data_IF_395009482604
#
_entry.id   IF_395009482604
#
_cell.length_a   1.000
_cell.length_b   1.000
_cell.length_c   1.000
_cell.angle_alpha   90.00
_cell.angle_beta   90.00
_cell.angle_gamma   90.00
#
_symmetry.space_group_name_H-M   'P 1'
#
loop_
_entity.id
_entity.type
_entity.pdbx_description
1 polymer ?
#
# COMPACT_ATOMS: atom_id res chain seq x y z
N UNK A 1 -0.26 14.60 -23.92
CA UNK A 1 0.02 13.39 -23.07
C UNK A 1 0.17 12.78 -21.82
N UNK A 2 0.36 13.96 -20.80
CA UNK A 2 -0.52 14.44 -19.28
C UNK A 2 -1.83 13.66 -18.96
N UNK A 3 -2.63 13.65 -19.14
CA UNK A 3 -3.64 12.71 -19.38
C UNK A 3 -3.41 11.41 -19.63
N UNK A 4 -3.08 10.51 -20.33
CA UNK A 4 -3.04 9.50 -20.67
C UNK A 4 -2.72 8.42 -19.52
N UNK A 5 -1.06 8.58 -19.10
CA UNK A 5 -0.77 8.16 -17.82
C UNK A 5 -1.47 8.43 -16.54
N UNK A 6 -1.86 9.73 -16.18
CA UNK A 6 -3.12 10.03 -15.38
C UNK A 6 -4.43 8.95 -15.64
N UNK A 7 -5.07 9.46 -16.70
CA UNK A 7 -6.26 8.43 -16.64
C UNK A 7 -5.80 6.45 -17.34
N UNK A 8 -4.96 6.27 -17.24
CA UNK A 8 -4.30 4.63 -17.22
C UNK A 8 -4.17 4.31 -15.79
N UNK A 9 -3.58 5.21 -15.01
CA UNK A 9 -3.83 4.91 -13.21
C UNK A 9 -5.23 5.00 -12.80
N UNK A 10 -5.90 6.03 -12.84
CA UNK A 10 -7.73 5.77 -12.69
C UNK A 10 -7.95 4.55 -12.82
N UNK A 11 -8.02 4.25 -14.45
CA UNK A 11 -8.61 3.12 -15.19
C UNK A 11 -8.04 1.87 -14.00
N UNK A 12 -7.01 1.69 -14.10
CA UNK A 12 -6.08 0.62 -13.40
C UNK A 12 -6.84 0.61 -11.96
N UNK A 13 -6.90 1.41 -11.02
CA UNK A 13 -7.38 1.40 -9.60
C UNK A 13 -8.89 1.18 -9.94
N UNK A 14 -9.89 2.54 -10.47
CA UNK A 14 -11.01 1.74 -10.74
C UNK A 14 -11.46 0.10 -10.92
N UNK A 15 -10.62 -0.61 -11.73
CA UNK A 15 -11.06 -1.90 -12.08
C UNK A 15 -10.42 -2.47 -11.22
N UNK A 16 -9.62 -2.32 -10.42
CA UNK A 16 -9.14 -3.09 -9.50
C UNK A 16 -9.87 -2.90 -8.14
N UNK A 17 -10.66 -2.18 -7.83
CA UNK A 17 -11.80 -2.11 -7.08
C UNK A 17 -12.86 -2.51 -7.54
N UNK A 18 -13.38 -2.34 -8.30
CA UNK A 18 -14.45 -3.33 -9.33
C UNK A 18 -14.64 -4.89 -8.68
N UNK A 19 -12.84 -5.49 -9.28
CA UNK A 19 -12.80 -6.52 -9.27
C UNK A 19 -12.53 -7.23 -7.97
N UNK A 20 -12.19 -6.30 -6.88
CA UNK A 20 -12.00 -6.70 -5.70
C UNK A 20 -13.67 -7.35 -4.55
N UNK A 21 -14.75 -5.47 -5.51
CA UNK A 21 -15.81 -5.90 -4.62
C UNK A 21 -16.11 -7.10 -5.33
N UNK A 22 -16.69 -7.17 -6.74
CA UNK A 22 -17.07 -8.18 -7.20
C UNK A 22 -16.95 -9.48 -7.04
N UNK A 23 -15.19 -10.07 -6.46
CA UNK A 23 -14.76 -11.07 -6.15
C UNK A 23 -15.18 -11.27 -4.63
N UNK A 24 -15.20 -10.60 -3.49
CA UNK A 24 -15.90 -10.13 -2.44
C UNK A 24 -17.56 -10.58 -2.63
N UNK A 25 -18.07 -10.44 -3.02
CA UNK A 25 -19.36 -10.73 -3.68
C UNK A 25 -19.91 -11.88 -3.67
N UNK A 26 -18.92 -12.39 -5.24
CA UNK A 26 -19.52 -13.68 -5.31
C UNK A 26 -18.93 -14.22 -4.72
N UNK A 27 -17.84 -14.67 -3.37
CA UNK A 27 -17.26 -15.20 -3.04
C UNK A 27 -18.76 -15.20 -1.39
N UNK A 28 -18.85 -14.42 -1.36
CA UNK A 28 -20.29 -14.21 -0.25
C UNK A 28 -19.48 -13.52 0.92
N UNK A 29 -18.24 -13.40 0.89
CA UNK A 29 -16.73 -13.42 1.93
C UNK A 29 -17.33 -12.06 3.17
N UNK A 30 -18.02 -11.21 2.84
CA UNK A 30 -18.39 -9.72 3.13
C UNK A 30 -18.63 -10.36 4.65
N UNK A 31 -19.28 -10.75 5.21
CA UNK A 31 -19.19 -11.33 6.61
C UNK A 31 -18.50 -11.72 7.72
N UNK A 32 -17.30 -12.53 6.62
CA UNK A 32 -15.86 -13.36 7.00
C UNK A 32 -15.19 -11.98 7.39
N UNK A 33 -15.27 -11.38 6.54
CA UNK A 33 -13.74 -9.86 6.25
C UNK A 33 -14.52 -9.25 7.45
N UNK A 34 -15.58 -9.13 8.00
CA UNK A 34 -16.05 -7.62 8.85
C UNK A 34 -15.80 -8.25 10.19
N UNK A 35 -16.07 -9.33 9.91
CA UNK A 35 -16.14 -10.58 11.93
C UNK A 35 -14.29 -10.89 12.42
N UNK A 36 -13.45 -11.16 11.40
CA UNK A 36 -12.49 -11.89 11.00
C UNK A 36 -11.41 -10.81 11.33
N UNK A 37 -11.22 -9.85 10.40
CA UNK A 37 -10.25 -8.95 9.89
C UNK A 37 -10.49 -8.00 10.38
N UNK A 38 -11.67 -7.09 9.69
CA UNK A 38 -11.26 -5.71 10.27
C UNK A 38 -12.23 -4.87 11.03
N UNK A 39 -12.67 -5.78 12.40
CA UNK A 39 -13.01 -5.46 13.65
C UNK A 39 -12.01 -6.27 14.89
N UNK A 40 -10.81 -7.10 13.93
CA UNK A 40 -9.78 -7.82 14.83
C UNK A 40 -9.21 -7.37 15.93
N UNK A 41 -8.99 -7.51 17.23
CA UNK A 41 -7.86 -7.20 17.73
C UNK A 41 -6.61 -7.72 18.19
N UNK A 42 -6.63 -9.43 17.58
CA UNK A 42 -5.71 -9.89 16.96
C UNK A 42 -4.36 -9.41 16.67
N UNK A 43 -3.54 -9.02 17.60
CA UNK A 43 -2.23 -8.36 17.06
C UNK A 43 -1.60 -8.99 15.81
N UNK A 44 -1.19 -10.72 15.83
CA UNK A 44 -0.89 -11.04 14.78
C UNK A 44 -1.89 -10.54 13.38
N UNK A 45 -3.49 -10.43 13.42
CA UNK A 45 -3.95 -10.38 12.07
C UNK A 45 -3.85 -8.39 11.85
N UNK A 46 -3.52 -7.90 12.81
CA UNK A 46 -3.09 -6.46 12.26
C UNK A 46 -1.62 -6.70 12.08
N UNK A 47 -1.00 -7.38 12.45
CA UNK A 47 0.57 -7.45 11.38
C UNK A 47 0.03 -8.00 10.54
N UNK A 48 -0.68 -8.54 10.08
CA UNK A 48 -0.93 -9.42 8.82
C UNK A 48 -1.44 -8.37 7.80
N UNK A 49 -2.28 -7.41 8.29
CA UNK A 49 -3.17 -6.86 7.58
C UNK A 49 -1.96 -5.32 7.12
N UNK A 50 -1.18 -5.11 8.67
CA UNK A 50 -0.17 -3.80 7.85
C UNK A 50 0.76 -4.55 6.23
N UNK A 51 1.66 -5.82 6.86
CA UNK A 51 2.32 -6.36 5.65
C UNK A 51 1.59 -6.31 4.43
N UNK A 52 0.23 -6.71 4.22
CA UNK A 52 -0.56 -6.46 3.00
C UNK A 52 -0.83 -5.54 2.28
N UNK A 53 -0.90 -4.27 3.51
CA UNK A 53 -0.82 -2.52 2.66
C UNK A 53 0.46 -2.07 1.99
N UNK A 54 1.47 -2.60 2.87
CA UNK A 54 2.78 -2.39 2.34
C UNK A 54 3.48 -3.12 1.49
N UNK A 55 3.07 -4.31 0.93
CA UNK A 55 3.04 -4.87 0.03
C UNK A 55 2.42 -4.38 -1.43
N UNK A 56 1.36 -3.55 -1.20
CA UNK A 56 0.51 -3.43 -2.07
C UNK A 56 1.18 -2.16 -2.68
N UNK A 57 1.65 -1.34 -1.40
CA UNK A 57 2.33 -0.11 -1.74
C UNK A 57 3.70 -0.57 -2.41
N UNK A 58 4.53 -1.43 -2.02
CA UNK A 58 5.42 -1.70 -2.45
C UNK A 58 5.15 -1.89 -4.28
N UNK A 59 4.36 -2.86 -4.53
CA UNK A 59 3.87 -2.89 -6.11
C UNK A 59 4.37 -1.69 -6.51
N UNK A 60 3.05 -0.38 -6.05
CA UNK A 60 2.63 0.83 -6.56
C UNK A 60 4.09 1.77 -6.48
N UNK A 61 5.19 1.49 -6.01
CA UNK A 61 6.15 1.98 -5.73
C UNK A 61 7.56 1.74 -6.75
N UNK A 62 7.15 0.28 -6.70
CA UNK A 62 8.32 -0.44 -8.01
C UNK A 62 7.62 0.48 -9.33
N UNK A 63 6.29 0.08 -9.67
CA UNK A 63 5.70 0.43 -11.06
C UNK A 63 5.93 2.33 -11.21
N UNK A 64 6.74 3.27 -10.12
CA UNK A 64 6.86 4.68 -10.30
C UNK A 64 7.76 4.74 -10.63
N UNK A 65 8.83 3.58 -9.45
CA UNK A 65 10.66 3.86 -9.68
C UNK A 65 10.71 3.00 -11.45
N UNK A 66 9.90 2.11 -11.86
CA UNK A 66 10.17 2.43 -13.10
C UNK A 66 9.87 2.67 -14.30
N UNK A 67 8.79 3.57 -13.79
CA UNK A 67 8.92 4.46 -15.01
C UNK A 67 9.18 5.85 -14.89
N UNK A 68 10.16 6.17 -13.40
CA UNK A 68 10.91 7.33 -13.31
C UNK A 68 12.50 6.79 -14.51
N UNK A 69 12.77 5.54 -13.93
CA UNK A 69 13.77 5.01 -14.45
C UNK A 69 13.70 4.90 -15.83
N UNK A 70 12.61 3.99 -16.38
CA UNK A 70 12.33 4.18 -17.77
C UNK A 70 12.61 5.63 -18.57
N UNK A 71 12.23 6.53 -17.72
CA UNK A 71 12.01 8.24 -18.13
C UNK A 71 13.69 8.42 -18.18
N UNK A 72 14.36 8.05 -17.32
CA UNK A 72 15.42 8.61 -17.59
C UNK A 72 17.06 8.12 -18.06
N UNK A 73 15.77 6.51 -18.74
CA UNK A 73 16.55 6.01 -19.86
C UNK A 73 17.02 6.93 -21.01
N UNK A 74 15.66 7.37 -21.79
CA UNK A 74 14.80 7.75 -22.98
C UNK A 74 15.78 9.00 -22.74
N UNK A 75 15.34 9.55 -22.12
CA UNK A 75 16.08 11.23 -21.92
C UNK A 75 17.38 11.28 -22.00
N UNK A 76 17.85 10.20 -22.29
CA UNK A 76 19.41 10.00 -22.09
C UNK A 76 19.90 10.55 -23.64
N UNK A 77 20.57 11.69 -23.83
CA UNK A 77 21.04 12.07 -25.13
C UNK A 77 19.92 13.69 -25.15
N UNK A 78 19.80 13.50 -26.80
CA UNK A 78 19.31 14.75 -27.27
C UNK A 78 17.71 14.61 -27.41
N UNK A 79 16.91 13.63 -26.71
CA UNK A 79 15.66 12.94 -26.31
C UNK A 79 14.69 13.84 -25.32
N UNK A 80 13.82 14.52 -25.21
CA UNK A 80 12.96 14.91 -24.48
C UNK A 80 12.32 13.84 -23.32
N UNK A 81 12.40 12.95 -24.03
CA UNK A 81 12.07 11.08 -23.16
C UNK A 81 10.38 11.31 -23.25
N UNK A 82 9.52 11.05 -22.42
CA UNK A 82 8.17 10.65 -22.36
C UNK A 82 6.79 11.30 -21.47
N UNK A 83 7.83 11.59 -20.47
CA UNK A 83 7.04 12.48 -19.12
C UNK A 83 7.97 14.06 -19.05
N UNK A 84 6.81 14.86 -18.72
CA UNK A 84 6.52 16.41 -18.49
C UNK A 84 7.37 16.50 -16.98
N UNK A 85 8.16 17.55 -17.10
CA UNK A 85 9.12 17.73 -15.63
C UNK A 85 8.25 17.74 -14.41
N UNK A 86 6.75 18.38 -14.62
CA UNK A 86 5.98 18.29 -13.80
C UNK A 86 5.38 17.02 -12.90
N UNK A 87 5.17 16.34 -14.00
CA UNK A 87 4.55 14.86 -14.06
C UNK A 87 5.95 13.76 -13.41
N UNK A 88 7.07 14.16 -13.42
CA UNK A 88 7.97 13.67 -13.06
C UNK A 88 8.38 13.90 -11.66
N UNK A 89 8.26 15.37 -11.06
CA UNK A 89 8.95 15.83 -9.92
C UNK A 89 7.27 14.79 -8.89
N UNK A 90 6.15 15.16 -9.11
CA UNK A 90 5.14 14.68 -8.67
C UNK A 90 5.40 13.39 -8.56
N UNK A 91 5.59 12.09 -9.55
CA UNK A 91 5.88 10.80 -9.63
C UNK A 91 6.76 10.97 -8.47
N UNK A 92 7.86 11.59 -8.53
CA UNK A 92 9.42 11.20 -7.56
C UNK A 92 9.18 11.68 -5.93
N UNK A 93 8.28 12.73 -5.38
CA UNK A 93 8.11 13.13 -4.30
C UNK A 93 7.11 11.81 -4.27
N UNK A 94 5.65 11.46 -4.85
CA UNK A 94 4.67 10.39 -3.94
C UNK A 94 5.42 9.21 -4.10
N UNK A 95 6.44 8.45 -5.06
CA UNK A 95 7.41 7.40 -4.86
C UNK A 95 8.11 7.68 -3.21
N UNK A 96 8.86 8.47 -2.99
CA UNK A 96 9.42 9.07 -2.02
C UNK A 96 8.72 8.29 -0.43
N UNK A 97 7.36 9.39 -0.80
CA UNK A 97 6.73 9.31 0.47
C UNK A 97 6.15 7.82 0.86
N UNK A 98 5.54 7.58 -0.68
CA UNK A 98 5.10 5.91 -0.60
C UNK A 98 6.34 4.72 0.14
N UNK A 99 7.46 4.58 0.28
CA UNK A 99 8.81 3.73 -0.06
C UNK A 99 8.81 4.24 1.73
N UNK A 100 8.87 5.31 2.34
CA UNK A 100 8.99 5.51 3.42
C UNK A 100 8.00 5.08 4.37
N UNK A 101 6.67 6.02 4.27
CA UNK A 101 5.96 5.98 5.09
C UNK A 101 4.50 4.25 4.98
N UNK A 102 4.89 4.25 3.68
CA UNK A 102 3.47 2.83 3.39
C UNK A 102 4.30 2.01 3.69
N UNK A 103 5.58 1.86 2.83
CA UNK A 103 6.36 0.62 2.80
C UNK A 103 7.56 0.22 4.13
N UNK A 104 8.17 0.86 4.39
CA UNK A 104 9.15 0.94 5.21
C UNK A 104 8.84 0.57 7.17
N UNK A 105 7.77 1.91 6.71
CA UNK A 105 7.13 2.32 8.15
C UNK A 105 5.91 1.02 8.56
N UNK A 106 5.26 0.60 7.33
CA UNK A 106 4.03 -0.39 7.28
C UNK A 106 4.68 -1.75 8.10
N UNK A 107 5.81 -2.13 6.84
CA UNK A 107 6.45 -3.11 6.97
C UNK A 107 7.12 -3.55 8.56
N UNK A 108 7.83 -2.18 9.00
CA UNK A 108 8.20 -2.13 9.75
C UNK A 108 7.08 -2.48 11.46
N UNK A 109 5.93 -1.99 11.34
CA UNK A 109 5.08 -1.96 12.42
C UNK A 109 3.54 -3.38 12.05
N UNK A 110 4.47 -3.52 10.99
CA UNK A 110 3.60 -5.23 10.36
C UNK A 110 4.46 -6.24 11.47
N UNK A 111 5.59 -6.12 11.00
CA UNK A 111 6.58 -7.25 11.79
C UNK A 111 6.69 -7.14 13.43
N UNK A 112 6.58 -6.18 13.98
CA UNK A 112 6.61 -5.63 15.47
C UNK A 112 5.23 -6.35 15.91
N UNK A 113 4.38 -5.74 14.94
CA UNK A 113 3.04 -6.73 15.48
C UNK A 113 2.90 -7.98 15.71
N UNK A 114 3.51 -8.85 14.72
CA UNK A 114 3.46 -9.94 14.43
C UNK A 114 4.40 -10.68 15.20
N UNK A 115 5.54 -10.51 15.82
CA UNK A 115 6.73 -11.33 16.10
C UNK A 115 6.71 -10.22 17.56
N UNK A 116 7.35 -9.26 17.78
CA UNK A 116 7.37 -8.93 18.98
C UNK A 116 6.33 -9.64 20.74
N UNK A 117 5.38 -9.31 20.44
CA UNK A 117 4.47 -10.57 21.27
C UNK A 117 4.71 -11.63 21.97
N UNK A 118 5.16 -12.44 20.57
CA UNK A 118 5.70 -13.86 20.25
C UNK A 118 6.88 -13.76 21.21
N UNK A 119 7.71 -13.03 21.01
CA UNK A 119 9.09 -12.96 21.23
C UNK A 119 9.11 -12.96 22.77
N UNK A 120 8.17 -11.83 23.51
CA UNK A 120 8.19 -11.35 25.00
C UNK A 120 7.52 -12.38 25.49
N UNK A 121 6.83 -13.72 24.84
CA UNK A 121 6.38 -14.32 25.48
C UNK A 121 4.64 -13.93 26.28
N UNK A 122 4.15 -12.53 25.86
CA UNK A 122 3.01 -11.73 26.04
C UNK A 122 1.83 -12.54 25.09
N UNK A 123 0.74 -12.19 25.94
CA UNK A 123 -0.55 -13.12 24.78
C UNK A 123 -1.10 -11.98 23.92
N UNK A 124 -0.56 -11.12 24.06
CA UNK A 124 -1.07 -9.70 23.43
C UNK A 124 -0.64 -7.93 23.70
N UNK A 125 -0.91 -7.35 23.00
CA UNK A 125 0.05 -6.08 23.10
C UNK A 125 -0.74 -5.44 23.87
N UNK A 126 -0.17 -4.65 25.16
CA UNK A 126 -0.97 -4.06 26.39
C UNK A 126 -1.98 -3.23 25.30
N UNK A 127 -2.42 -2.76 24.47
CA UNK A 127 -3.96 -1.86 24.30
C UNK A 127 -4.55 -2.35 23.02
N UNK A 128 -4.83 -3.32 22.82
CA UNK A 128 -5.37 -4.22 21.57
C UNK A 128 -6.40 -3.00 20.59
N UNK A 129 -7.25 -2.29 21.59
CA UNK A 129 -7.94 -1.87 20.47
C UNK A 129 -7.07 -0.32 20.21
N UNK A 130 -6.83 0.69 20.72
CA UNK A 130 -5.71 1.58 20.01
C UNK A 130 -4.75 0.92 19.23
N UNK A 131 -3.92 -0.24 19.16
CA UNK A 131 -3.33 -0.92 18.14
C UNK A 131 -4.18 -1.05 16.67
N UNK A 132 -5.60 -1.68 16.60
CA UNK A 132 -6.38 -1.97 15.70
C UNK A 132 -6.60 -0.12 14.94
N UNK A 133 -6.91 0.82 15.91
CA UNK A 133 -7.30 2.24 15.47
C UNK A 133 -5.70 2.60 14.71
N UNK A 134 -4.66 2.43 15.06
CA UNK A 134 -3.24 2.80 14.31
C UNK A 134 -3.05 2.68 13.19
N UNK A 135 -3.73 0.93 12.84
CA UNK A 135 -4.10 0.36 11.65
C UNK A 135 -4.57 1.01 10.56
N UNK A 136 -6.01 1.90 11.27
CA UNK A 136 -6.83 2.06 10.44
C UNK A 136 -6.48 3.49 10.08
N UNK A 137 -5.93 4.38 11.10
CA UNK A 137 -5.49 5.53 10.26
C UNK A 137 -4.16 5.21 9.73
N UNK A 138 -3.29 4.18 9.41
CA UNK A 138 -1.92 4.19 8.79
C UNK A 138 -3.04 4.11 7.22
N UNK A 139 -4.07 3.28 7.37
CA UNK A 139 -4.64 3.18 6.52
C UNK A 139 -5.33 4.13 5.26
N UNK A 140 -6.02 4.82 6.12
CA UNK A 140 -6.92 6.33 5.54
C UNK A 140 -5.78 7.45 5.30
N UNK A 141 -4.25 7.33 5.61
CA UNK A 141 -3.34 8.24 5.09
C UNK A 141 -2.54 8.01 3.84
#
# INVERSE_FOLDING_TARGET
MHNMVVMGGILSMTIGLISVVFLLTYLKRWKWLYKNWLTSLDHKKIGVMYIVVSTLMLVRGVIDAAIMRSHTALSSGNSNGFLESDHFQQMFSAHGTIMIFFVAMGLMFGLINLIMPLQIGARDVAFPFLNNLSFWLFFAG
#
